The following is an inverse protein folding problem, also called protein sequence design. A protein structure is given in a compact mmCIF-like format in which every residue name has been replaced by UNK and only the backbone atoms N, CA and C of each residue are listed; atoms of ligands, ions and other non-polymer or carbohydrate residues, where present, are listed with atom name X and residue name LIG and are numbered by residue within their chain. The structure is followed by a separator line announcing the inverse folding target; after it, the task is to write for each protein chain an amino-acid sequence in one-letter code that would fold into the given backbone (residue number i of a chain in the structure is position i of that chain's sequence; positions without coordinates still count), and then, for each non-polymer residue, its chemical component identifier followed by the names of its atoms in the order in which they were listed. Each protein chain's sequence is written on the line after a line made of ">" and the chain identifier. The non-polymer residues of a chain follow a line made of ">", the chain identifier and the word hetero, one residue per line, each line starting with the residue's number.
data_IF_641760004886
#
_entry.id   IF_641760004886
#
_cell.length_a   1.000
_cell.length_b   1.000
_cell.length_c   1.000
_cell.angle_alpha   90.00
_cell.angle_beta   90.00
_cell.angle_gamma   90.00
#
_symmetry.space_group_name_H-M   'P 1'
#
loop_
_entity.id
_entity.type
_entity.pdbx_description
1 polymer ?
#
# COMPACT_ATOMS: atom_id res chain seq x y z
N UNK A 1 -36.33 -17.90 4.20
CA UNK A 1 -36.13 -16.97 2.77
C UNK A 1 -35.37 -15.58 3.30
N UNK A 2 -36.09 -14.58 2.95
CA UNK A 2 -35.40 -13.21 2.78
C UNK A 2 -34.10 -12.80 3.93
N UNK A 3 -34.28 -13.44 5.09
CA UNK A 3 -33.18 -13.34 6.27
C UNK A 3 -32.00 -13.45 6.02
N UNK A 4 -31.89 -15.34 5.17
CA UNK A 4 -30.96 -16.02 5.06
C UNK A 4 -30.14 -14.89 3.66
N UNK A 5 -30.71 -14.74 3.10
CA UNK A 5 -30.55 -13.92 1.67
C UNK A 5 -29.82 -12.53 2.06
N UNK A 6 -30.58 -11.78 3.05
CA UNK A 6 -29.97 -10.43 3.81
C UNK A 6 -28.54 -10.97 4.81
N UNK A 7 -28.46 -12.13 5.40
CA UNK A 7 -27.35 -12.45 6.05
C UNK A 7 -25.86 -12.65 4.75
N UNK A 8 -26.33 -13.32 3.87
CA UNK A 8 -24.73 -13.44 3.15
C UNK A 8 -24.57 -11.97 2.33
N UNK A 9 -25.75 -11.31 2.30
CA UNK A 9 -25.23 -9.71 1.41
C UNK A 9 -24.39 -9.25 2.90
N UNK A 10 -24.94 -8.94 4.01
CA UNK A 10 -24.09 -8.57 4.96
C UNK A 10 -22.65 -9.06 4.97
N UNK A 11 -22.71 -10.49 5.34
CA UNK A 11 -21.25 -11.15 5.53
C UNK A 11 -20.16 -10.66 4.83
N UNK A 12 -20.79 -10.33 3.05
CA UNK A 12 -19.98 -10.16 1.55
C UNK A 12 -19.49 -8.61 1.90
N UNK A 13 -20.61 -7.90 2.40
CA UNK A 13 -20.08 -6.78 2.51
C UNK A 13 -18.91 -6.34 3.73
N UNK A 14 -19.41 -7.02 5.21
CA UNK A 14 -18.08 -7.32 5.54
C UNK A 14 -16.70 -7.71 5.42
N UNK A 15 -17.09 -9.21 4.38
CA UNK A 15 -15.44 -9.55 4.02
C UNK A 15 -14.72 -8.29 2.88
N UNK A 16 -15.87 -7.52 2.32
CA UNK A 16 -15.35 -6.54 1.45
C UNK A 16 -14.54 -5.22 2.19
N UNK A 17 -15.30 -5.10 3.09
CA UNK A 17 -14.47 -3.29 3.81
C UNK A 17 -13.21 -4.42 4.47
N UNK A 18 -13.33 -5.76 4.93
CA UNK A 18 -12.04 -6.15 5.26
C UNK A 18 -10.78 -6.60 4.46
N UNK A 19 -11.35 -6.74 3.15
CA UNK A 19 -10.74 -6.36 2.23
C UNK A 19 -10.42 -7.70 1.38
N UNK A 20 -11.26 -8.96 2.20
CA UNK A 20 -11.34 -10.15 1.51
C UNK A 20 -11.90 -10.66 0.92
N UNK A 21 -11.86 -9.79 -0.45
CA UNK A 21 -12.57 -9.80 -2.04
C UNK A 21 -13.09 -11.23 -2.27
N UNK A 22 -12.16 -12.50 -2.38
CA UNK A 22 -12.23 -13.62 -2.63
C UNK A 22 -13.73 -14.27 -1.69
N UNK A 23 -13.36 -14.38 -0.71
CA UNK A 23 -14.44 -14.60 0.56
C UNK A 23 -16.00 -13.81 0.48
N UNK A 24 -15.72 -12.49 0.22
CA UNK A 24 -17.08 -11.45 -0.21
C UNK A 24 -17.60 -11.90 -1.59
N UNK A 25 -16.56 -12.35 -2.15
CA UNK A 25 -17.43 -12.62 -4.06
C UNK A 25 -18.42 -14.35 -3.68
N UNK A 26 -17.34 -14.94 -3.11
CA UNK A 26 -17.77 -16.54 -2.73
C UNK A 26 -19.64 -16.45 -2.20
N UNK A 27 -19.56 -15.42 -0.68
CA UNK A 27 -20.85 -15.29 -0.29
C UNK A 27 -21.66 -14.74 -1.32
N UNK A 28 -21.32 -13.62 -1.94
CA UNK A 28 -22.55 -12.76 -3.26
C UNK A 28 -22.56 -14.14 -3.64
N UNK A 29 -21.84 -15.60 -4.84
CA UNK A 29 -21.89 -16.63 -4.98
C UNK A 29 -23.44 -17.14 -4.40
N UNK A 30 -23.33 -17.44 -3.58
CA UNK A 30 -24.22 -18.44 -3.29
C UNK A 30 -25.80 -17.50 -2.75
N UNK A 31 -25.48 -16.44 -2.33
CA UNK A 31 -26.54 -15.55 -2.64
C UNK A 31 -27.65 -15.42 -3.81
N UNK A 32 -26.39 -15.36 -4.87
CA UNK A 32 -27.26 -15.48 -6.01
C UNK A 32 -27.78 -17.00 -6.30
N UNK A 33 -27.17 -17.94 -6.27
CA UNK A 33 -27.96 -19.53 -6.02
C UNK A 33 -29.06 -19.87 -5.73
N UNK A 34 -29.44 -18.98 -4.40
CA UNK A 34 -30.35 -18.93 -3.05
C UNK A 34 -31.17 -18.36 -3.76
N UNK A 35 -31.22 -17.45 -4.48
CA UNK A 35 -31.92 -16.20 -5.04
C UNK A 35 -32.78 -16.54 -6.19
N UNK A 36 -32.17 -17.51 -7.23
CA UNK A 36 -32.78 -18.45 -7.60
C UNK A 36 -33.64 -19.08 -7.63
N UNK A 37 -33.65 -20.16 -6.72
CA UNK A 37 -34.40 -20.45 -5.90
C UNK A 37 -35.47 -19.80 -5.00
N UNK A 38 -35.34 -18.81 -5.04
CA UNK A 38 -36.42 -18.43 -4.00
C UNK A 38 -36.65 -16.77 -4.70
N UNK A 39 -37.68 -17.41 -5.40
CA UNK A 39 -38.79 -16.13 -6.90
C UNK A 39 -39.13 -15.04 -5.34
N UNK A 40 -38.92 -14.24 -4.56
CA UNK A 40 -39.09 -12.82 -3.91
C UNK A 40 -37.79 -12.23 -3.27
N UNK A 41 -37.42 -11.53 -4.00
CA UNK A 41 -36.40 -10.44 -4.22
C UNK A 41 -36.82 -9.49 -4.87
N UNK A 42 -37.11 -7.86 -4.29
CA UNK A 42 -37.57 -6.89 -4.87
C UNK A 42 -36.38 -6.53 -6.47
N UNK A 43 -36.84 -5.94 -7.51
CA UNK A 43 -36.34 -5.76 -8.44
C UNK A 43 -34.85 -4.87 -8.34
N UNK A 44 -35.03 -3.56 -7.04
CA UNK A 44 -33.52 -2.82 -6.34
C UNK A 44 -33.02 -3.36 -5.97
N UNK A 45 -33.06 -4.27 -4.79
CA UNK A 45 -32.17 -5.38 -3.88
C UNK A 45 -31.30 -6.33 -4.97
N UNK A 46 -31.91 -6.64 -5.82
CA UNK A 46 -31.09 -7.37 -6.93
C UNK A 46 -30.34 -7.03 -7.95
N UNK A 47 -30.56 -5.66 -8.28
CA UNK A 47 -30.00 -4.73 -8.83
C UNK A 47 -28.67 -4.24 -8.26
N UNK A 48 -28.78 -3.28 -7.30
CA UNK A 48 -27.80 -3.31 -6.33
C UNK A 48 -26.73 -4.38 -5.70
N UNK A 49 -27.16 -5.58 -5.58
CA UNK A 49 -26.54 -7.20 -5.34
C UNK A 49 -25.61 -7.18 -6.31
N UNK A 50 -26.23 -7.57 -7.56
CA UNK A 50 -25.50 -7.37 -9.28
C UNK A 50 -24.18 -6.60 -9.12
N UNK A 51 -24.88 -5.58 -9.21
CA UNK A 51 -23.77 -4.27 -9.57
C UNK A 51 -22.34 -4.64 -8.29
N UNK A 52 -22.89 -4.77 -7.05
CA UNK A 52 -21.94 -4.83 -6.05
C UNK A 52 -20.82 -5.88 -6.40
N UNK A 53 -21.54 -7.27 -6.99
CA UNK A 53 -20.73 -8.78 -7.33
C UNK A 53 -19.76 -8.15 -8.68
N UNK A 54 -20.40 -7.16 -9.18
CA UNK A 54 -19.40 -7.35 -10.85
C UNK A 54 -18.42 -6.24 -10.30
N UNK A 55 -18.35 -5.31 -9.12
CA UNK A 55 -17.32 -4.72 -8.81
C UNK A 55 -16.08 -5.69 -7.76
N UNK A 56 -16.86 -6.25 -7.68
CA UNK A 56 -15.98 -7.59 -6.97
C UNK A 56 -15.30 -8.29 -7.62
N UNK A 57 -15.91 -8.70 -8.62
CA UNK A 57 -15.02 -9.85 -9.76
C UNK A 57 -14.41 -8.75 -10.45
N UNK A 58 -14.49 -7.53 -10.69
CA UNK A 58 -13.91 -6.42 -11.90
C UNK A 58 -12.57 -6.52 -10.94
N UNK A 59 -12.24 -5.85 -9.55
CA UNK A 59 -12.05 -5.91 -8.41
C UNK A 59 -10.30 -6.58 -8.66
N UNK A 60 -11.12 -7.69 -8.04
CA UNK A 60 -10.44 -9.33 -8.30
C UNK A 60 -9.60 -9.74 -9.41
N UNK A 61 -9.91 -9.41 -10.84
CA UNK A 61 -9.68 -9.68 -11.97
C UNK A 61 -8.89 -8.42 -12.34
N UNK A 62 -8.99 -7.36 -12.07
CA UNK A 62 -7.33 -6.14 -12.24
C UNK A 62 -6.22 -6.64 -11.22
N UNK A 63 -6.35 -7.18 -10.00
CA UNK A 63 -5.71 -7.37 -8.93
C UNK A 63 -4.95 -8.46 -9.67
N UNK A 64 -5.50 -9.63 -10.19
CA UNK A 64 -4.96 -11.12 -10.45
C UNK A 64 -4.28 -10.48 -11.69
N UNK A 65 -4.37 -9.78 -12.23
CA UNK A 65 -3.80 -9.29 -14.31
C UNK A 65 -2.93 -8.93 -13.71
N UNK A 66 -2.86 -7.34 -12.31
CA UNK A 66 -1.06 -7.11 -11.89
C UNK A 66 -0.41 -8.14 -11.27
N UNK A 67 -0.57 -9.02 -10.56
CA UNK A 67 -0.30 -9.90 -9.79
C UNK A 67 0.53 -10.90 -10.68
N UNK A 68 0.03 -11.28 -12.08
CA UNK A 68 0.30 -12.00 -13.05
C UNK A 68 1.46 -11.42 -14.09
N UNK A 69 1.49 -10.44 -14.44
CA UNK A 69 2.07 -9.39 -15.18
C UNK A 69 3.24 -9.02 -14.27
N UNK A 70 3.10 -8.83 -12.46
CA UNK A 70 4.59 -8.79 -11.91
C UNK A 70 5.25 -9.97 -11.97
N UNK A 71 4.53 -11.19 -11.66
CA UNK A 71 4.87 -12.67 -11.85
C UNK A 71 6.37 -12.46 -13.26
N UNK A 72 5.44 -12.19 -14.29
CA UNK A 72 6.54 -12.13 -15.16
C UNK A 72 7.54 -11.16 -15.71
N UNK A 73 7.47 -10.05 -15.00
CA UNK A 73 8.14 -9.29 -14.96
C UNK A 73 7.98 -8.08 -15.49
N UNK A 74 6.68 -7.73 -15.91
CA UNK A 74 6.01 -6.59 -16.41
C UNK A 74 5.28 -5.54 -16.05
N UNK A 75 6.96 -4.81 -15.12
CA UNK A 75 6.53 -4.01 -14.05
C UNK A 75 5.75 -3.29 -14.25
N UNK A 76 5.71 -2.37 -15.69
CA UNK A 76 4.46 -1.08 -15.82
C UNK A 76 3.52 -1.67 -16.43
N UNK A 77 3.40 -2.61 -16.63
CA UNK A 77 1.58 -3.19 -16.90
C UNK A 77 1.23 -4.22 -15.26
N UNK A 78 1.97 -4.30 -14.69
CA UNK A 78 1.44 -4.60 -13.72
C UNK A 78 1.08 -3.31 -12.84
N UNK A 79 1.62 -1.89 -12.79
CA UNK A 79 1.31 -0.66 -12.16
C UNK A 79 0.12 -0.16 -13.15
N UNK A 80 -0.47 -0.55 -14.19
CA UNK A 80 -1.83 -0.49 -14.91
C UNK A 80 -2.75 -0.80 -14.56
N UNK A 81 -2.47 -2.28 -14.24
CA UNK A 81 -3.81 -3.23 -13.54
C UNK A 81 -4.43 -2.48 -12.44
N UNK A 82 -2.67 -2.69 -11.21
CA UNK A 82 -3.24 -1.74 -10.03
C UNK A 82 -3.78 -0.79 -10.04
N UNK A 83 -3.75 0.54 -11.03
CA UNK A 83 -3.91 1.45 -10.85
C UNK A 83 -5.55 1.62 -11.44
N UNK A 84 -6.04 0.89 -12.28
CA UNK A 84 -6.98 0.34 -12.91
C UNK A 84 -7.95 0.06 -11.78
N UNK A 85 -7.25 -0.70 -10.75
CA UNK A 85 -7.88 -1.35 -9.61
C UNK A 85 -8.47 -0.43 -8.73
N UNK A 86 -7.41 0.82 -8.44
CA UNK A 86 -7.71 1.95 -7.36
C UNK A 86 -8.42 2.73 -8.04
N UNK A 87 -8.76 3.37 -9.19
CA UNK A 87 -9.58 4.30 -9.78
C UNK A 87 -11.19 3.65 -10.05
N UNK A 88 -10.98 1.97 -10.20
CA UNK A 88 -12.44 1.50 -10.49
C UNK A 88 -13.55 1.75 -8.96
N UNK A 89 -12.88 2.42 -8.15
CA UNK A 89 -13.89 2.91 -6.64
C UNK A 89 -14.30 1.96 -5.90
N UNK A 90 -12.40 1.94 -5.23
CA UNK A 90 -12.74 1.30 -4.04
C UNK A 90 -13.68 1.29 -2.79
N UNK A 91 -14.66 1.08 -2.38
CA UNK A 91 -15.08 1.40 -0.68
C UNK A 91 -14.60 0.25 0.33
N UNK A 92 -13.47 -0.26 -0.35
CA UNK A 92 -12.50 -0.96 0.84
C UNK A 92 -11.45 -0.35 0.77
N UNK A 93 -11.01 0.30 2.20
CA UNK A 93 -9.66 0.79 1.91
C UNK A 93 -8.67 -0.36 2.16
N UNK A 94 -8.87 -1.73 2.84
CA UNK A 94 -8.11 -2.59 2.79
C UNK A 94 -7.56 -3.19 1.59
N UNK A 95 -8.34 -3.33 0.51
CA UNK A 95 -8.49 -3.75 -0.57
C UNK A 95 -7.61 -2.91 -1.30
N UNK A 96 -7.92 -1.19 -1.19
CA UNK A 96 -6.77 -0.22 -1.42
C UNK A 96 -5.50 -0.25 -1.22
N UNK A 97 -4.99 -0.45 0.07
CA UNK A 97 -3.70 -0.85 0.77
C UNK A 97 -2.86 -1.82 0.40
N UNK A 98 -4.24 -3.15 -0.42
CA UNK A 98 -3.19 -4.23 -0.84
C UNK A 98 -2.58 -3.71 -2.54
N UNK A 99 -3.49 -2.82 -3.01
CA UNK A 99 -3.37 -2.24 -4.57
C UNK A 99 -2.24 -1.58 -4.13
N UNK A 100 -2.38 -0.83 -3.45
CA UNK A 100 -0.75 0.39 -3.32
C UNK A 100 0.35 -0.45 -3.13
N UNK A 101 0.41 -1.19 -1.98
CA UNK A 101 1.50 -2.37 -1.66
C UNK A 101 2.33 -2.76 -2.51
N UNK A 102 1.65 -3.83 -3.68
CA UNK A 102 1.59 -4.29 -4.90
C UNK A 102 2.13 -3.65 -5.93
N UNK A 103 1.51 -1.92 -6.32
CA UNK A 103 2.00 -0.78 -6.83
C UNK A 103 3.29 -0.62 -6.62
N UNK A 104 3.54 -0.68 -5.36
CA UNK A 104 4.71 -0.09 -4.86
C UNK A 104 5.94 -0.70 -5.15
N UNK A 105 5.23 -2.67 -5.25
CA UNK A 105 6.75 -3.12 -5.69
C UNK A 105 6.84 -3.35 -6.68
N UNK A 106 6.11 -3.35 -7.75
CA UNK A 106 6.46 -2.56 -9.16
C UNK A 106 6.90 -1.67 -9.27
N UNK A 107 6.76 -0.48 -8.55
CA UNK A 107 7.83 1.16 -8.90
C UNK A 107 9.01 0.73 -8.24
N UNK A 108 9.13 0.12 -7.26
CA UNK A 108 10.48 -0.43 -6.69
C UNK A 108 11.28 -1.10 -7.71
N UNK A 109 10.62 -2.14 -8.37
CA UNK A 109 11.14 -2.98 -9.30
C UNK A 109 11.69 -2.49 -10.59
N UNK A 110 11.05 -1.42 -11.02
CA UNK A 110 11.46 -0.27 -12.15
C UNK A 110 12.48 0.57 -11.53
N UNK A 111 13.02 0.74 -10.09
CA UNK A 111 13.78 1.67 -9.77
C UNK A 111 12.96 3.20 -9.21
N UNK A 112 12.14 3.42 -9.35
CA UNK A 112 11.01 4.55 -9.09
C UNK A 112 10.85 4.63 -7.49
N UNK A 113 11.60 4.15 -6.90
CA UNK A 113 12.15 4.79 -5.45
C UNK A 113 10.70 5.45 -4.77
N UNK A 114 11.06 7.02 -4.97
CA UNK A 114 10.13 8.10 -4.65
C UNK A 114 8.62 7.19 -4.23
N UNK A 115 8.37 6.76 -5.97
CA UNK A 115 6.69 6.04 -6.02
C UNK A 115 6.46 5.32 -5.02
N UNK A 116 7.40 4.42 -5.29
CA UNK A 116 6.95 2.86 -3.90
C UNK A 116 6.70 3.47 -2.73
N UNK A 117 7.63 4.52 -2.46
CA UNK A 117 7.64 5.26 -0.47
C UNK A 117 6.59 5.26 -0.63
N UNK A 118 5.74 6.36 -1.67
CA UNK A 118 4.62 7.28 -1.49
C UNK A 118 3.22 6.15 -1.74
N UNK A 119 3.47 5.03 -2.32
CA UNK A 119 2.55 4.36 -2.48
C UNK A 119 2.32 3.30 -1.22
N UNK A 120 3.69 3.07 -0.71
CA UNK A 120 3.51 2.32 0.93
C UNK A 120 2.92 3.28 2.18
N UNK A 121 3.10 4.72 1.91
CA UNK A 121 2.83 5.26 2.16
C UNK A 121 0.80 5.59 2.72
N UNK A 122 0.29 5.51 1.27
CA UNK A 122 -1.26 5.38 1.12
C UNK A 122 -1.98 3.99 1.75
N UNK A 123 -0.69 3.06 1.13
CA UNK A 123 -1.27 1.41 2.26
C UNK A 123 -1.10 1.46 3.06
N UNK A 124 -0.25 2.30 4.33
CA UNK A 124 -0.23 2.15 5.26
C UNK A 124 -1.20 2.96 6.42
N UNK A 125 -1.40 4.62 5.33
CA UNK A 125 -2.31 5.01 5.99
C UNK A 125 -4.08 4.12 6.17
N UNK A 126 -4.21 3.79 5.03
CA UNK A 126 -5.50 3.31 4.77
C UNK A 126 -5.33 1.92 5.56
N UNK A 127 -4.29 1.06 6.29
CA UNK A 127 -4.04 -0.29 7.20
C UNK A 127 -3.30 -0.07 7.63
N UNK A 128 -3.18 0.35 9.05
CA UNK A 128 -1.68 0.93 9.41
C UNK A 128 -1.39 -0.13 10.28
N UNK A 129 -1.54 -1.53 9.52
CA UNK A 129 -1.61 -2.98 10.43
C UNK A 129 -0.81 -3.69 9.33
N UNK A 130 -0.63 -3.10 8.39
CA UNK A 130 -0.58 -3.57 6.98
C UNK A 130 1.03 -3.98 7.14
N UNK A 131 1.49 -5.39 7.39
CA UNK A 131 2.88 -5.61 7.94
C UNK A 131 3.70 -5.35 6.52
N UNK A 132 3.40 -6.04 5.17
CA UNK A 132 3.83 -6.15 3.88
C UNK A 132 3.90 -4.59 3.56
N UNK A 133 3.07 -3.36 3.67
CA UNK A 133 3.66 -2.37 3.48
C UNK A 133 4.61 -2.10 4.20
N UNK A 134 4.63 -1.87 5.69
CA UNK A 134 5.52 -1.35 6.59
C UNK A 134 6.84 -1.96 6.66
N UNK A 135 6.94 -3.71 5.85
CA UNK A 135 8.35 -3.52 5.70
C UNK A 135 8.93 -3.43 4.00
N UNK A 136 7.96 -3.19 3.26
CA UNK A 136 8.64 -2.67 2.30
C UNK A 136 9.27 -1.30 1.96
N UNK A 137 7.86 -0.44 3.30
CA UNK A 137 8.60 1.15 3.09
C UNK A 137 10.16 1.44 3.97
N UNK A 138 10.22 0.27 5.33
CA UNK A 138 11.56 0.20 5.91
C UNK A 138 12.80 0.15 4.83
N UNK A 139 12.42 -1.10 3.71
CA UNK A 139 13.66 -1.14 2.82
C UNK A 139 13.69 -0.46 1.54
N UNK A 140 12.71 0.27 1.36
CA UNK A 140 12.98 1.60 0.32
C UNK A 140 13.61 2.35 1.02
N UNK A 141 13.50 3.23 2.20
CA UNK A 141 14.58 3.97 3.17
C UNK A 141 15.56 3.54 3.41
N UNK A 142 15.70 2.03 3.87
CA UNK A 142 17.30 1.40 3.78
C UNK A 142 17.68 1.79 2.12
N UNK A 143 17.32 1.26 1.27
CA UNK A 143 17.62 1.66 0.10
C UNK A 143 18.26 3.17 0.11
N UNK A 144 17.89 4.15 0.27
CA UNK A 144 18.09 5.65 -0.09
C UNK A 144 18.82 6.09 1.12
N UNK A 145 19.25 5.23 1.91
CA UNK A 145 19.94 5.27 3.32
C UNK A 145 19.39 6.31 4.20
N UNK A 146 18.17 6.54 4.00
CA UNK A 146 17.19 7.03 5.36
C UNK A 146 17.01 6.21 6.65
N UNK A 147 18.35 5.82 7.55
CA UNK A 147 17.96 5.43 8.71
C UNK A 147 17.08 5.37 9.53
N UNK A 148 16.94 6.81 9.70
CA UNK A 148 15.80 7.36 10.45
C UNK A 148 14.63 6.38 10.64
N UNK A 149 14.38 7.37 9.07
CA UNK A 149 13.03 6.52 8.71
C UNK A 149 12.46 4.92 8.54
N UNK A 150 13.54 4.57 7.98
CA UNK A 150 13.85 2.85 8.06
C UNK A 150 13.59 2.48 9.18
N UNK A 151 14.33 2.68 10.23
CA UNK A 151 14.54 2.33 11.80
C UNK A 151 12.89 2.85 12.51
N UNK A 152 11.95 3.61 12.16
CA UNK A 152 10.46 3.63 12.50
C UNK A 152 10.40 2.63 12.43
N UNK A 153 9.96 2.55 10.70
CA UNK A 153 9.54 1.79 10.43
C UNK A 153 9.64 0.18 11.03
N UNK A 154 10.73 -0.25 10.86
CA UNK A 154 11.00 -1.35 11.75
C UNK A 154 10.42 -1.68 13.04
N UNK A 155 10.63 -0.78 13.99
CA UNK A 155 10.48 -0.65 14.97
C UNK A 155 8.81 -1.08 15.15
N UNK A 156 8.06 -0.29 14.30
CA UNK A 156 6.91 -0.05 13.95
C UNK A 156 5.75 -1.60 13.93
N UNK A 157 7.18 -2.26 12.72
CA UNK A 157 6.41 -3.89 12.25
C UNK A 157 7.05 -4.69 13.21
N UNK A 158 8.15 -4.33 14.32
CA UNK A 158 8.41 -5.41 15.50
C UNK A 158 7.25 -5.55 16.43
N UNK A 159 6.72 -4.46 16.75
CA UNK A 159 5.79 -3.96 17.63
C UNK A 159 4.33 -4.73 17.15
N UNK A 160 4.19 -4.30 15.63
CA UNK A 160 2.73 -4.58 15.23
C UNK A 160 2.91 -6.49 15.42
N UNK A 161 4.26 -7.14 14.84
CA UNK A 161 4.95 -8.63 15.02
C UNK A 161 4.51 -9.11 16.75
N UNK A 162 5.33 -8.54 17.49
CA UNK A 162 4.95 -9.26 18.80
C UNK A 162 3.18 -8.68 19.53
N UNK A 163 2.62 -7.95 18.77
CA UNK A 163 1.04 -7.95 19.38
C UNK A 163 0.20 -9.18 18.59
N UNK A 164 0.93 -9.13 17.24
CA UNK A 164 0.10 -10.36 16.24
C UNK A 164 0.59 -11.91 17.14
N UNK A 165 1.33 -11.66 17.93
CA UNK A 165 2.06 -13.02 18.37
C UNK A 165 1.20 -13.48 19.85
N UNK A 166 1.32 -12.21 20.22
CA UNK A 166 0.74 -12.24 21.81
C UNK A 166 -0.85 -12.74 21.49
N UNK A 167 -1.54 -12.44 20.58
CA UNK A 167 -3.16 -12.71 20.32
C UNK A 167 -3.04 -14.04 19.63
N UNK A 168 -2.07 -14.64 18.85
CA UNK A 168 -1.96 -15.81 18.90
C UNK A 168 -1.69 -17.01 19.73
N UNK A 169 -0.93 -16.28 21.15
CA UNK A 169 -0.85 -17.72 22.01
C UNK A 169 -1.78 -18.90 21.95
N UNK A 170 -3.08 -18.65 22.19
CA UNK A 170 -3.66 -19.49 22.44
C UNK A 170 -4.19 -20.90 21.46
N UNK A 171 -3.75 -20.60 20.16
CA UNK A 171 -3.73 -20.83 18.96
C UNK A 171 -2.42 -21.30 18.13
N UNK A 172 -1.53 -22.13 19.16
CA UNK A 172 -0.03 -22.50 18.06
C UNK A 172 -0.25 -23.21 17.10
N UNK A 173 -0.15 -22.10 15.82
CA UNK A 173 -0.21 -23.16 14.10
C UNK A 173 0.68 -22.49 13.71
N UNK A 174 0.88 -23.13 12.48
CA UNK A 174 2.20 -22.27 11.22
C UNK A 174 2.46 -21.08 11.32
N UNK A 175 1.33 -20.43 10.94
CA UNK A 175 0.91 -18.41 11.32
C UNK A 175 1.86 -18.08 12.13
N UNK A 176 1.93 -18.56 13.92
CA UNK A 176 2.88 -18.53 15.03
C UNK A 176 4.52 -18.46 14.23
N UNK A 177 5.09 -19.91 13.85
CA UNK A 177 6.13 -19.83 13.39
C UNK A 177 6.16 -18.81 12.21
N UNK A 178 5.49 -18.48 11.41
CA UNK A 178 5.89 -17.59 10.23
C UNK A 178 6.03 -16.07 10.95
N UNK A 179 5.32 -15.97 12.04
CA UNK A 179 5.01 -14.78 12.49
C UNK A 179 6.66 -14.51 13.04
N UNK A 180 7.37 -15.04 13.83
CA UNK A 180 8.23 -15.60 14.48
C UNK A 180 9.05 -15.66 13.79
N UNK A 181 9.31 -16.02 12.49
CA UNK A 181 10.78 -15.84 11.77
C UNK A 181 10.67 -14.70 11.38
N UNK A 182 9.48 -13.93 10.91
CA UNK A 182 9.35 -12.46 10.30
C UNK A 182 9.90 -11.30 11.41
N UNK A 183 9.21 -11.49 13.14
CA UNK A 183 10.20 -10.77 13.97
C UNK A 183 11.38 -10.72 14.08
N UNK A 184 11.93 -11.96 14.11
CA UNK A 184 13.15 -12.41 14.44
C UNK A 184 14.24 -11.67 12.89
N UNK A 185 13.42 -11.40 11.81
CA UNK A 185 14.33 -11.18 10.65
C UNK A 185 14.08 -9.66 10.57
N UNK A 186 13.01 -9.26 11.15
CA UNK A 186 12.77 -7.54 11.47
C UNK A 186 14.27 -6.92 12.89
N UNK A 187 14.07 -7.73 13.87
CA UNK A 187 15.29 -7.29 14.59
C UNK A 187 16.41 -7.42 14.33
N UNK A 188 17.14 -8.26 13.22
CA UNK A 188 18.47 -8.31 12.63
C UNK A 188 18.39 -7.08 11.96
N UNK A 189 17.19 -7.10 11.26
CA UNK A 189 17.46 -5.41 10.30
C UNK A 189 17.58 -4.34 11.02
N UNK A 190 16.65 -4.66 12.10
CA UNK A 190 17.25 -3.10 12.86
C UNK A 190 18.43 -2.99 13.80
N UNK A 191 18.66 -3.81 14.03
CA UNK A 191 20.39 -3.82 14.44
C UNK A 191 21.66 -3.79 13.34
N UNK A 192 20.97 -4.21 11.98
CA UNK A 192 21.90 -3.99 10.96
C UNK A 192 21.93 -2.60 10.68
N UNK A 193 20.73 -2.07 10.59
CA UNK A 193 20.48 -0.61 10.30
C UNK A 193 21.26 0.33 11.26
N UNK A 194 21.29 0.18 12.45
CA UNK A 194 21.85 1.04 13.34
C UNK A 194 23.08 0.74 13.57
N UNK A 195 23.76 -0.39 13.32
CA UNK A 195 25.76 0.08 13.00
C UNK A 195 25.83 0.35 11.33
N UNK A 196 24.45 0.84 10.45
CA UNK A 196 24.91 1.49 9.20
C UNK A 196 24.79 2.64 9.62
N UNK A 197 23.63 3.39 10.65
CA UNK A 197 23.41 4.39 10.76
C UNK A 197 24.54 5.48 11.22
N UNK A 198 25.00 4.74 12.21
CA UNK A 198 26.60 4.94 12.83
C UNK A 198 28.19 5.21 12.31
N UNK A 199 27.49 4.69 10.96
CA UNK A 199 28.83 4.94 9.37
C UNK A 199 28.85 6.84 9.17
N UNK A 200 27.49 6.79 9.64
CA UNK A 200 27.78 8.61 9.11
C UNK A 200 27.31 8.86 7.76
N UNK A 201 27.10 7.76 6.78
CA UNK A 201 27.28 7.79 5.35
C UNK A 201 25.71 8.61 4.63
N UNK A 202 25.92 9.84 4.22
CA UNK A 202 24.38 10.43 4.07
C UNK A 202 23.88 9.73 2.91
N UNK A 203 22.38 10.46 2.56
CA UNK A 203 21.37 10.15 1.30
C UNK A 203 21.91 9.34 0.65
N UNK A 204 21.61 8.57 -0.22
CA UNK A 204 21.57 8.11 -1.33
C UNK A 204 20.80 9.44 -2.36
N UNK A 205 21.04 9.96 -2.83
CA UNK A 205 20.09 11.22 -3.44
C UNK A 205 20.25 10.96 -4.61
N UNK A 206 21.02 10.12 -5.50
CA UNK A 206 20.97 9.20 -7.08
C UNK A 206 19.70 8.83 -6.73
N UNK A 207 19.58 7.94 -6.24
CA UNK A 207 18.37 6.96 -5.74
C UNK A 207 16.95 7.89 -5.51
N UNK A 208 17.26 9.08 -4.86
CA UNK A 208 15.86 9.69 -4.36
C UNK A 208 15.45 10.26 -5.68
N UNK A 209 16.77 10.89 -6.69
CA UNK A 209 16.05 11.40 -7.84
C UNK A 209 15.86 10.69 -8.50
N UNK A 210 16.15 9.10 -8.80
CA UNK A 210 16.08 8.45 -9.76
C UNK A 210 16.82 8.48 -11.20
N UNK A 211 17.94 9.00 -10.71
CA UNK A 211 19.50 9.23 -11.69
C UNK A 211 20.62 8.64 -11.51
N UNK A 212 21.26 8.57 -12.78
CA UNK A 212 23.04 7.98 -12.61
C UNK A 212 23.56 8.94 -12.23
N UNK A 213 24.43 8.73 -11.47
CA UNK A 213 26.10 9.71 -10.99
C UNK A 213 26.53 10.10 -12.16
N UNK A 214 26.36 9.71 -13.50
CA UNK A 214 26.83 10.51 -14.64
C UNK A 214 25.57 11.65 -15.52
N UNK A 215 24.92 12.28 -15.10
CA UNK A 215 23.81 12.80 -14.84
C UNK A 215 24.55 14.20 -14.76
N UNK A 216 24.25 15.34 -16.04
CA UNK A 216 24.51 16.89 -16.01
C UNK A 216 23.92 17.41 -14.87
N UNK A 217 24.41 18.45 -14.57
CA UNK A 217 23.61 20.04 -13.48
C UNK A 217 21.99 20.29 -14.65
N UNK A 218 21.28 20.49 -15.59
CA UNK A 218 20.68 20.01 -16.04
C UNK A 218 19.33 18.88 -16.16
N UNK A 219 20.18 17.52 -15.91
CA UNK A 219 19.26 16.51 -16.03
C UNK A 219 19.27 16.65 -14.76
N UNK A 220 19.75 16.73 -14.03
CA UNK A 220 19.43 16.94 -11.79
C UNK A 220 17.91 17.43 -11.80
N UNK A 221 18.13 19.31 -12.76
CA UNK A 221 17.49 20.04 -12.38
C UNK A 221 16.21 19.49 -12.76
N UNK A 222 15.70 19.09 -13.93
CA UNK A 222 14.90 18.40 -15.11
C UNK A 222 13.92 17.03 -13.70
N UNK A 223 15.06 16.35 -13.47
CA UNK A 223 14.67 15.51 -12.54
C UNK A 223 14.11 15.71 -10.79
N UNK A 224 14.63 16.79 -10.49
CA UNK A 224 14.38 17.62 -9.48
C UNK A 224 12.89 18.06 -10.02
N UNK A 225 12.56 18.83 -11.06
CA UNK A 225 11.55 19.42 -10.99
C UNK A 225 10.27 18.59 -11.39
N UNK A 226 10.31 17.08 -12.26
CA UNK A 226 9.38 16.09 -12.33
C UNK A 226 9.30 15.48 -10.79
N UNK A 227 10.20 15.15 -9.68
CA UNK A 227 9.92 14.39 -8.53
C UNK A 227 9.26 15.86 -7.64
N UNK A 228 9.48 16.78 -7.49
CA UNK A 228 8.61 17.67 -7.12
C UNK A 228 7.12 18.25 -7.27
N UNK A 229 7.24 17.80 -8.76
CA UNK A 229 5.21 17.94 -9.05
C UNK A 229 5.10 16.91 -8.57
N UNK A 230 5.59 16.24 -9.46
CA UNK A 230 5.17 14.20 -8.73
C UNK A 230 4.30 14.21 -7.49
N UNK A 231 5.66 14.47 -6.67
CA UNK A 231 5.00 14.35 -4.76
C UNK A 231 4.82 15.50 -4.09
N UNK A 232 4.18 16.73 -4.96
CA UNK A 232 3.74 17.70 -4.17
C UNK A 232 2.66 17.00 -2.99
N UNK A 233 2.86 17.88 -1.45
CA UNK A 233 1.67 17.17 -1.05
C UNK A 233 0.36 17.66 -1.02
N UNK A 234 -0.06 18.99 -1.61
CA UNK A 234 -1.75 18.94 -2.46
C UNK A 234 -1.56 17.86 -3.53
N UNK A 235 -1.13 17.36 -3.77
CA UNK A 235 -1.49 16.18 -4.78
C UNK A 235 -1.66 14.98 -4.24
N UNK A 236 -1.29 14.70 -2.68
CA UNK A 236 -1.36 13.75 -1.86
C UNK A 236 -2.96 13.14 -1.63
N UNK A 237 -3.86 14.24 -1.35
CA UNK A 237 -5.25 13.67 -1.13
C UNK A 237 -6.21 13.92 -2.18
N UNK A 238 -5.92 13.64 -3.59
CA UNK A 238 -6.63 13.51 -4.68
C UNK A 238 -6.26 11.88 -5.18
N UNK A 239 -5.43 10.90 -4.44
CA UNK A 239 -5.96 9.42 -4.69
C UNK A 239 -6.36 8.92 -4.33
N UNK A 240 -7.64 9.39 -3.43
CA UNK A 240 -8.20 9.18 -2.39
C UNK A 240 -9.66 9.00 -3.13
N UNK A 241 -10.32 7.79 -2.98
CA UNK A 241 -11.75 8.04 -3.11
C UNK A 241 -12.07 7.80 -1.51
N UNK A 242 -13.23 8.64 -1.26
CA UNK A 242 -13.75 8.94 0.09
C UNK A 242 -14.74 7.94 0.13
N UNK A 243 -14.65 6.88 0.96
CA UNK A 243 -15.87 6.00 1.30
C UNK A 243 -16.36 6.28 2.33
N UNK A 244 -18.19 6.52 2.17
CA UNK A 244 -18.80 7.17 2.61
C UNK A 244 -19.29 6.25 4.39
N UNK A 245 -18.74 5.08 4.24
CA UNK A 245 -18.56 4.25 5.22
C UNK A 245 -17.78 4.75 6.56
N UNK A 246 -16.71 5.03 6.23
CA UNK A 246 -15.77 5.66 7.41
C UNK A 246 -16.10 6.93 8.16
N UNK A 247 -15.72 6.66 9.25
CA UNK A 247 -15.96 8.07 10.24
C UNK A 247 -15.23 8.85 9.59
N UNK A 248 -15.55 10.42 9.44
CA UNK A 248 -14.92 11.21 8.87
C UNK A 248 -14.09 11.86 9.97
N UNK A 249 -13.83 11.47 11.13
CA UNK A 249 -12.55 11.46 11.97
C UNK A 249 -11.60 10.98 11.58
N UNK A 250 -11.47 9.51 11.05
CA UNK A 250 -11.08 8.77 10.85
C UNK A 250 -10.28 8.76 9.43
N UNK A 251 -11.29 8.88 8.37
CA UNK A 251 -10.62 9.82 7.13
C UNK A 251 -9.85 11.06 7.54
N UNK A 252 -10.30 11.81 7.99
CA UNK A 252 -9.12 13.00 8.42
C UNK A 252 -7.72 12.92 9.29
N UNK A 253 -8.03 11.94 10.04
CA UNK A 253 -6.80 11.61 10.36
C UNK A 253 -5.78 10.43 9.40
N UNK A 254 -6.33 9.76 8.48
CA UNK A 254 -6.25 9.32 7.20
C UNK A 254 -5.13 9.72 6.44
N UNK A 255 -6.15 10.88 6.15
CA UNK A 255 -5.54 12.27 5.22
C UNK A 255 -4.40 13.08 5.97
N UNK A 256 -4.25 13.30 7.00
CA UNK A 256 -3.07 13.81 7.86
C UNK A 256 -1.78 12.87 7.52
N UNK A 257 -1.81 11.61 7.93
CA UNK A 257 -0.98 10.99 7.59
C UNK A 257 -0.19 11.02 6.73
N UNK A 258 -1.27 10.53 5.27
CA UNK A 258 -0.78 10.74 4.01
C UNK A 258 -0.39 12.61 3.21
N UNK A 259 -0.82 13.74 4.31
CA UNK A 259 -0.09 14.95 4.09
C UNK A 259 1.16 14.66 4.91
N UNK A 260 1.58 14.32 5.92
CA UNK A 260 2.95 14.68 6.67
C UNK A 260 3.97 13.46 5.60
N UNK A 261 3.20 12.38 5.21
CA UNK A 261 4.43 11.49 4.87
C UNK A 261 4.73 12.09 3.23
N UNK A 262 3.87 12.82 2.43
CA UNK A 262 4.18 13.41 0.99
C UNK A 262 4.83 14.78 1.45
N UNK A 263 4.60 15.27 2.80
CA UNK A 263 5.31 16.56 2.58
C UNK A 263 6.98 16.38 3.67
N UNK A 264 6.98 14.94 3.96
CA UNK A 264 8.41 14.62 4.21
C UNK A 264 9.15 14.14 2.67
N UNK A 265 8.30 13.49 2.08
CA UNK A 265 9.04 13.74 0.74
C UNK A 265 9.20 14.17 0.20
N UNK A 266 8.74 15.52 0.10
CA UNK A 266 8.89 16.47 -0.56
C UNK A 266 10.06 17.12 -0.33
N UNK A 267 10.08 17.44 0.60
CA UNK A 267 11.53 17.78 1.67
C UNK A 267 12.95 16.94 1.13
N UNK A 268 12.60 15.90 1.40
CA UNK A 268 13.76 14.76 1.22
C UNK A 268 14.25 15.00 -0.33
N UNK A 269 13.27 15.18 -1.31
CA UNK A 269 13.51 15.62 -3.04
C UNK A 269 14.37 16.86 -3.11
N UNK A 270 13.95 17.82 -2.18
CA UNK A 270 14.51 19.11 -2.05
C UNK A 270 15.93 19.07 -1.44
N UNK A 271 15.79 18.13 -0.15
CA UNK A 271 17.73 17.98 -0.08
C UNK A 271 18.20 17.33 -0.94
N UNK A 272 18.06 16.35 -1.47
CA UNK A 272 18.76 15.66 -2.64
C UNK A 272 19.33 16.50 -3.72
N UNK A 273 18.23 17.52 -4.17
CA UNK A 273 18.49 18.12 -5.20
C UNK A 273 19.89 19.45 -4.51
N UNK A 274 19.60 20.20 -3.26
CA UNK A 274 20.63 21.03 -2.84
C UNK A 274 22.04 20.26 -2.71
N UNK A 275 21.77 19.13 -2.03
CA UNK A 275 23.25 18.48 -2.22
C UNK A 275 23.97 18.40 -3.36
N UNK A 276 23.17 17.72 -4.64
CA UNK A 276 23.87 17.75 -5.87
C UNK A 276 24.00 18.94 -6.39
N UNK A 277 23.06 20.11 -6.30
CA UNK A 277 23.21 21.14 -6.83
C UNK A 277 24.63 22.08 -6.72
N UNK A 278 25.38 21.66 -5.33
CA UNK A 278 26.18 22.71 -4.45
C UNK A 278 27.58 22.22 -4.97
N UNK A 279 28.01 22.94 -5.36
CA UNK A 279 29.59 23.33 -6.91
C UNK A 279 30.48 22.27 -5.69
N UNK A 280 30.47 22.44 -4.43
CA UNK A 280 31.77 21.68 -3.60
C UNK A 280 31.32 20.30 -3.52
N UNK A 281 30.73 19.57 -3.97
CA UNK A 281 30.33 18.14 -4.30
C UNK A 281 30.71 17.59 -5.12
N UNK A 282 31.33 18.21 -6.54
CA UNK A 282 31.98 17.54 -7.41
C UNK A 282 33.41 17.73 -7.83
#
# INVERSE_FOLDING_TARGET
>A
SSVKLWRYYIIAKSYFFIGKLEEAHQFLKKLGQEALVECRYGKQSQQSVSSFSTTICELLRLKAAGNKAFQAGKYSEAVEHYTAALLSNTESPRFSAICFANRAAAYQAMGQILDAIADCSLAIALDSNYSKAISRRAGLYELIRDYDQAGNDLRRLISLLERQLQENIYTPSEKSDGIRSSLNRSNLRLSALERDAKKGISLNVYLILGIEPSCTFLDIKKAYRKAALRHHPDKAGNFLVRSENINDAVWRDIANDIRKDADYLFKLIGKAYAILSDPTTN
#
